data_IF_173253112083
#
_entry.id   IF_173253112083
#
_cell.length_a   1.000
_cell.length_b   1.000
_cell.length_c   1.000
_cell.angle_alpha   90.00
_cell.angle_beta   90.00
_cell.angle_gamma   90.00
#
_symmetry.space_group_name_H-M   'P 1'
#
loop_
_entity.id
_entity.type
_entity.pdbx_description
1 polymer ?
#
# COMPACT_ATOMS: atom_id res chain seq x y z
N UNK A 1 16.64 -1.10 -12.77
CA UNK A 1 15.35 -1.98 -12.63
C UNK A 1 14.44 -2.27 -11.16
N UNK A 2 15.15 -2.33 -10.22
CA UNK A 2 14.55 -1.90 -8.76
C UNK A 2 14.50 -0.82 -8.07
N UNK A 3 14.74 0.11 -8.58
CA UNK A 3 14.47 1.24 -7.72
C UNK A 3 12.98 1.63 -8.47
N UNK A 4 13.25 1.25 -9.59
CA UNK A 4 11.50 1.68 -10.45
C UNK A 4 10.09 0.50 -9.85
N UNK A 5 10.56 -0.63 -9.11
CA UNK A 5 9.68 -1.41 -7.88
C UNK A 5 9.66 -1.08 -6.89
N UNK A 6 10.53 -0.34 -6.24
CA UNK A 6 10.43 0.49 -4.89
C UNK A 6 9.47 1.79 -5.11
N UNK A 7 10.06 2.35 -6.06
CA UNK A 7 8.91 3.50 -6.41
C UNK A 7 7.62 3.50 -7.06
N UNK A 8 7.07 2.71 -7.69
CA UNK A 8 5.86 2.09 -8.20
C UNK A 8 5.26 1.75 -7.16
N UNK A 9 6.03 0.68 -6.13
CA UNK A 9 5.20 0.21 -5.47
C UNK A 9 5.23 1.02 -4.07
N UNK A 10 5.88 1.73 -3.94
CA UNK A 10 5.74 3.05 -2.88
C UNK A 10 4.53 3.94 -3.04
N UNK A 11 4.42 4.67 -4.74
CA UNK A 11 3.03 5.66 -5.30
C UNK A 11 2.05 5.04 -5.18
N UNK A 12 1.82 3.53 -5.60
CA UNK A 12 0.21 3.33 -5.59
C UNK A 12 0.19 2.39 -3.81
N UNK A 13 0.84 2.10 -2.68
CA UNK A 13 0.39 1.97 -1.42
C UNK A 13 0.07 3.59 -1.22
N UNK A 14 1.29 4.53 -1.26
CA UNK A 14 1.22 5.94 -0.46
C UNK A 14 -0.61 6.54 -0.72
N UNK A 15 -0.95 6.49 -1.84
CA UNK A 15 -1.88 6.83 -2.54
C UNK A 15 -3.58 6.32 -1.96
N UNK A 16 -3.11 5.24 -2.23
CA UNK A 16 -3.98 3.96 -1.82
C UNK A 16 -4.41 3.99 -0.25
N UNK A 17 -3.58 3.93 0.49
CA UNK A 17 -3.35 3.70 2.32
C UNK A 17 -3.62 5.21 2.11
N UNK A 18 -2.95 6.35 1.63
CA UNK A 18 -3.71 7.65 2.06
C UNK A 18 -5.61 7.70 1.39
N UNK A 19 -6.30 7.31 1.02
CA UNK A 19 -7.61 7.58 0.75
C UNK A 19 -8.17 6.37 1.59
N UNK A 20 -7.81 5.24 2.18
CA UNK A 20 -8.13 4.48 3.51
C UNK A 20 -8.24 5.72 4.52
N UNK A 21 -7.00 6.50 4.85
CA UNK A 21 -7.03 7.15 5.92
C UNK A 21 -7.83 8.07 6.13
N UNK A 22 -8.06 8.94 4.67
CA UNK A 22 -8.98 10.02 4.61
C UNK A 22 -10.67 9.26 4.81
N UNK A 23 -10.55 7.94 4.46
CA UNK A 23 -12.20 7.63 4.60
C UNK A 23 -12.69 7.22 5.96
N UNK A 24 -11.23 6.44 6.91
CA UNK A 24 -11.63 6.19 8.34
C UNK A 24 -11.35 7.81 9.00
N UNK A 25 -10.53 8.36 8.73
CA UNK A 25 -10.33 9.42 9.85
C UNK A 25 -11.31 10.17 9.66
N UNK A 26 -11.58 10.49 8.73
CA UNK A 26 -12.16 12.19 8.57
C UNK A 26 -14.01 11.76 8.83
N UNK A 27 -14.47 10.39 8.15
CA UNK A 27 -16.05 10.14 8.33
C UNK A 27 -15.69 9.58 9.94
N UNK A 28 -14.89 8.96 10.54
CA UNK A 28 -14.85 8.57 12.08
C UNK A 28 -15.58 7.35 11.83
N UNK A 29 -15.57 6.62 10.84
CA UNK A 29 -15.93 5.26 10.89
C UNK A 29 -15.86 4.20 11.63
N UNK A 30 -16.16 3.51 12.65
CA UNK A 30 -15.89 2.42 13.44
C UNK A 30 -15.12 1.19 12.40
N UNK A 31 -15.66 0.78 11.32
CA UNK A 31 -14.96 -0.42 9.93
C UNK A 31 -14.50 0.29 8.77
N UNK A 32 -13.53 0.43 8.41
CA UNK A 32 -13.00 0.50 6.85
C UNK A 32 -14.42 -0.46 5.69
N UNK A 33 -14.96 0.65 5.15
CA UNK A 33 -15.62 0.60 4.19
C UNK A 33 -14.99 0.83 3.35
N UNK A 34 -14.70 -0.31 2.05
CA UNK A 34 -14.30 -0.01 0.70
C UNK A 34 -15.82 0.67 -0.18
N UNK A 35 -15.94 2.10 -0.11
CA UNK A 35 -16.92 2.54 -0.67
C UNK A 35 -16.00 2.50 -2.37
N UNK A 36 -17.15 3.10 -3.07
CA UNK A 36 -16.56 2.65 -4.81
C UNK A 36 -15.32 3.98 -4.98
N UNK A 37 -15.59 5.06 -4.27
CA UNK A 37 -14.56 5.87 -3.91
C UNK A 37 -13.16 5.60 -3.95
N UNK A 38 -12.82 4.87 -2.95
CA UNK A 38 -11.67 4.19 -2.47
C UNK A 38 -11.35 3.22 -3.54
N UNK A 39 -11.83 2.47 -4.26
CA UNK A 39 -11.65 1.91 -5.01
C UNK A 39 -11.19 2.22 -6.21
N UNK A 40 -11.85 3.54 -6.59
CA UNK A 40 -11.71 3.71 -8.04
C UNK A 40 -9.72 4.70 -7.75
N UNK A 41 -9.93 5.51 -6.23
CA UNK A 41 -8.58 5.93 -6.32
C UNK A 41 -7.38 4.68 -6.10
N UNK A 42 -7.62 3.93 -5.75
CA UNK A 42 -6.54 2.38 -5.68
C UNK A 42 -5.99 2.11 -6.50
N UNK A 43 -7.58 1.69 -8.33
CA UNK A 43 -7.13 1.81 -9.42
C UNK A 43 -6.42 2.28 -9.95
N UNK A 44 -6.64 4.40 -9.95
CA UNK A 44 -5.62 5.33 -11.02
C UNK A 44 -4.43 5.46 -10.29
N UNK A 45 -4.34 4.74 -8.92
CA UNK A 45 -2.83 4.97 -8.08
C UNK A 45 -2.12 3.65 -9.08
N UNK A 46 -2.96 3.11 -8.68
CA UNK A 46 -2.22 1.71 -9.73
C UNK A 46 -1.81 1.96 -11.12
N UNK A 47 -2.94 2.81 -11.76
CA UNK A 47 -2.66 3.08 -13.16
C UNK A 47 -0.86 3.79 -13.16
N UNK A 48 -1.31 5.13 -12.35
CA UNK A 48 0.28 5.93 -12.19
C UNK A 48 1.31 4.99 -11.89
N UNK A 49 1.93 4.41 -11.34
CA UNK A 49 2.71 3.24 -10.76
C UNK A 49 3.05 2.62 -11.53
N UNK A 50 2.20 2.25 -12.80
CA UNK A 50 2.54 1.52 -14.09
C UNK A 50 3.36 2.18 -14.64
N UNK A 51 2.60 3.34 -15.34
CA UNK A 51 3.18 4.66 -16.46
C UNK A 51 4.49 5.28 -15.40
N UNK A 52 4.60 4.85 -14.26
CA UNK A 52 5.91 5.34 -13.65
C UNK A 52 7.24 4.31 -13.88
N UNK A 53 6.90 3.40 -13.54
CA UNK A 53 7.90 2.01 -13.65
C UNK A 53 7.85 1.23 -14.68
N UNK A 54 6.93 1.10 -15.71
CA UNK A 54 6.88 0.11 -16.67
C UNK A 54 8.78 0.16 -17.39
N UNK A 55 8.64 0.78 -18.20
CA UNK A 55 10.01 1.24 -18.87
C UNK A 55 10.92 0.69 -18.27
N UNK A 56 11.47 0.67 -16.81
CA UNK A 56 12.52 0.33 -16.25
C UNK A 56 12.55 -0.71 -15.80
N UNK A 57 11.48 -1.88 -15.29
CA UNK A 57 11.40 -2.47 -14.40
C UNK A 57 10.00 -4.06 -14.59
N UNK A 58 8.96 -3.74 -15.54
CA UNK A 58 8.03 -3.97 -16.07
C UNK A 58 6.83 -4.27 -15.48
N UNK A 59 7.20 -2.93 -14.55
CA UNK A 59 6.08 -2.96 -13.23
C UNK A 59 5.16 -4.00 -12.76
N UNK A 60 6.29 -4.83 -12.38
CA UNK A 60 5.71 -6.12 -11.31
C UNK A 60 4.53 -5.54 -10.17
N UNK A 61 5.85 -4.44 -9.29
CA UNK A 61 5.12 -4.04 -8.21
C UNK A 61 4.10 -4.94 -6.72
N UNK A 62 4.61 -6.19 -7.09
CA UNK A 62 3.66 -7.00 -6.38
C UNK A 62 4.45 -8.76 -6.28
N UNK A 63 4.55 -9.09 -5.41
CA UNK A 63 5.63 -10.19 -5.60
C UNK A 63 4.62 -11.83 -6.04
N UNK A 64 3.30 -11.43 -5.92
CA UNK A 64 2.87 -12.84 -6.80
C UNK A 64 2.88 -12.35 -8.09
N UNK A 65 2.82 -11.38 -8.77
CA UNK A 65 3.04 -11.00 -10.23
C UNK A 65 4.70 -11.33 -10.25
N UNK A 66 5.56 -10.86 -9.86
CA UNK A 66 6.91 -11.37 -9.92
C UNK A 66 6.80 -12.93 -10.01
N UNK A 67 6.30 -13.60 -9.00
CA UNK A 67 6.26 -15.06 -9.24
C UNK A 67 5.48 -15.53 -10.52
N UNK A 68 4.44 -15.26 -10.68
CA UNK A 68 3.82 -15.36 -11.84
C UNK A 68 4.59 -15.50 -13.11
N UNK A 69 5.46 -14.57 -13.30
CA UNK A 69 5.98 -14.04 -14.19
C UNK A 69 7.86 -15.10 -14.42
N UNK A 70 7.75 -15.25 -13.25
CA UNK A 70 9.15 -16.60 -12.99
C UNK A 70 8.37 -17.95 -13.30
N UNK A 71 7.40 -18.22 -13.44
CA UNK A 71 6.53 -19.10 -13.20
C UNK A 71 6.37 -19.16 -14.74
N UNK A 72 5.86 -18.49 -15.35
CA UNK A 72 5.09 -18.79 -16.85
C UNK A 72 5.46 -18.11 -17.70
N UNK A 73 7.05 -17.32 -17.42
CA UNK A 73 8.40 -16.67 -18.50
C UNK A 73 9.20 -16.79 -18.07
N UNK A 74 9.79 -18.02 -17.71
CA UNK A 74 11.33 -17.99 -17.13
C UNK A 74 12.20 -17.56 -18.12
N UNK A 75 12.20 -17.58 -19.45
CA UNK A 75 13.00 -17.31 -20.28
C UNK A 75 13.34 -15.67 -20.06
N UNK A 76 12.03 -14.78 -20.11
CA UNK A 76 12.13 -13.66 -19.77
C UNK A 76 12.42 -13.00 -18.38
N UNK A 77 11.92 -13.71 -17.19
CA UNK A 77 12.20 -13.57 -15.82
C UNK A 77 12.82 -14.41 -15.15
N UNK A 78 14.22 -14.64 -14.79
CA UNK A 78 14.47 -15.80 -14.24
C UNK A 78 14.40 -15.55 -12.93
N UNK A 79 14.35 -16.51 -11.86
CA UNK A 79 13.81 -17.14 -10.84
C UNK A 79 14.67 -16.49 -9.97
N UNK A 80 16.16 -16.40 -9.76
CA UNK A 80 17.22 -15.41 -8.78
C UNK A 80 16.41 -14.05 -9.05
N UNK A 81 16.16 -13.68 -9.54
CA UNK A 81 15.38 -12.25 -9.66
C UNK A 81 14.48 -12.15 -9.06
N UNK A 82 13.57 -13.10 -8.12
CA UNK A 82 12.42 -13.06 -7.13
C UNK A 82 12.90 -12.00 -6.21
N UNK A 83 14.24 -12.56 -5.05
CA UNK A 83 14.59 -12.34 -3.95
C UNK A 83 14.26 -10.80 -3.66
N UNK A 84 14.94 -10.17 -4.84
CA UNK A 84 15.47 -8.70 -5.00
C UNK A 84 14.03 -7.74 -5.52
N UNK A 85 13.34 -8.48 -6.29
CA UNK A 85 12.13 -7.69 -6.63
C UNK A 85 11.48 -7.55 -5.71
N UNK A 86 11.26 -9.04 -4.89
CA UNK A 86 10.14 -8.93 -3.61
C UNK A 86 10.65 -7.97 -2.34
N UNK A 87 12.27 -7.58 -2.24
CA UNK A 87 12.45 -6.76 -1.33
C UNK A 87 12.51 -5.74 -1.83
N UNK A 88 12.29 -5.18 -2.94
CA UNK A 88 12.35 -3.45 -3.43
C UNK A 88 10.55 -3.41 -3.33
N UNK A 89 9.91 -4.34 -3.51
CA UNK A 89 8.08 -3.90 -3.03
C UNK A 89 7.93 -3.81 -1.90
N UNK A 90 8.37 -4.72 -1.20
CA UNK A 90 8.14 -4.33 0.32
C UNK A 90 8.94 -3.50 1.03
N UNK A 91 9.91 -3.01 0.35
CA UNK A 91 10.61 -1.93 0.95
C UNK A 91 10.03 -0.41 0.38
N UNK A 92 9.24 -0.34 -1.25
CA UNK A 92 8.58 0.57 -1.64
C UNK A 92 7.05 0.78 -0.56
N UNK A 93 6.77 -0.64 -0.37
CA UNK A 93 5.56 -0.45 0.19
C UNK A 93 5.75 -0.06 2.18
N UNK A 94 6.92 -0.25 2.32
CA UNK A 94 7.07 -0.07 4.18
C UNK A 94 7.34 1.55 3.94
N UNK A 95 8.09 1.94 2.91
CA UNK A 95 8.50 3.53 2.98
C UNK A 95 7.13 4.06 3.04
N UNK A 96 5.89 3.70 1.77
CA UNK A 96 4.83 4.84 1.54
C UNK A 96 3.86 4.58 2.79
N UNK A 97 4.30 3.25 3.89
CA UNK A 97 3.67 3.05 5.19
C UNK A 97 4.03 4.54 6.27
N UNK A 98 4.92 3.94 6.25
CA UNK A 98 5.76 5.31 7.25
C UNK A 98 5.91 6.84 6.58
N UNK A 99 5.78 6.91 5.33
CA UNK A 99 5.22 8.39 5.34
C UNK A 99 3.75 8.56 5.18
N UNK A 100 2.95 7.39 5.37
CA UNK A 100 1.49 7.83 5.59
C UNK A 100 1.24 8.13 6.97
N UNK A 101 1.84 7.25 7.89
CA UNK A 101 2.25 7.10 9.37
C UNK A 101 2.38 8.88 10.32
N UNK A 102 3.43 9.14 9.22
CA UNK A 102 3.34 10.80 9.16
C UNK A 102 2.81 12.11 9.24
N UNK A 103 2.17 11.48 7.68
CA UNK A 103 1.69 12.64 7.46
C UNK A 103 0.34 12.49 8.26
N UNK A 104 -0.71 11.35 8.27
CA UNK A 104 -1.64 11.25 9.13
C UNK A 104 -1.55 11.28 10.64
N UNK A 105 -0.65 11.33 11.57
CA UNK A 105 -0.40 11.01 12.70
C UNK A 105 -1.59 11.89 13.97
N UNK A 106 -1.60 13.19 13.28
CA UNK A 106 -2.56 14.07 13.87
C UNK A 106 -4.02 13.37 13.80
N UNK A 107 -4.77 12.93 12.61
CA UNK A 107 -5.41 12.36 12.49
C UNK A 107 -5.55 11.10 13.11
N UNK A 108 -4.86 10.53 12.96
CA UNK A 108 -4.99 9.09 13.90
C UNK A 108 -4.87 9.07 15.09
N UNK A 109 -4.28 10.21 15.91
CA UNK A 109 -4.45 11.15 17.45
C UNK A 109 -5.44 11.34 17.65
N UNK A 110 -6.10 12.09 16.81
CA UNK A 110 -7.74 12.32 17.09
C UNK A 110 -8.92 11.38 16.76
N UNK A 111 -8.90 10.35 15.62
CA UNK A 111 -9.63 9.28 15.85
C UNK A 111 -9.74 8.61 17.13
N UNK A 112 -8.20 8.21 17.65
CA UNK A 112 -8.42 7.29 18.62
C UNK A 112 -8.64 7.73 19.98
N UNK A 113 -8.35 9.21 20.21
CA UNK A 113 -9.18 9.74 21.54
C UNK A 113 -10.61 9.88 21.20
N UNK A 114 -11.10 10.23 20.03
CA UNK A 114 -12.84 10.37 19.71
C UNK A 114 -13.50 8.46 20.00
N UNK A 115 -12.51 7.69 19.79
CA UNK A 115 -13.23 6.64 19.93
C UNK A 115 -12.40 5.60 20.82
N UNK A 116 -12.37 6.50 22.02
CA UNK A 116 -11.54 5.76 23.14
C UNK A 116 -10.44 4.69 22.79
N UNK A 117 -10.05 4.96 21.80
CA UNK A 117 -8.91 3.46 21.55
C UNK A 117 -7.78 3.67 21.83
N UNK A 118 -7.21 2.97 22.56
CA UNK A 118 -5.36 2.83 23.58
C UNK A 118 -4.62 1.94 22.47
N UNK A 119 -3.53 2.98 22.42
CA UNK A 119 -2.32 2.57 21.09
C UNK A 119 -1.91 0.65 21.44
N UNK A 120 -2.26 0.05 20.88
CA UNK A 120 -1.78 -1.05 21.31
C UNK A 120 -2.48 -1.94 21.81
N UNK A 121 -3.45 -1.59 22.20
CA UNK A 121 -4.58 -2.54 22.98
C UNK A 121 -5.09 -3.22 21.68
N UNK A 122 -5.97 -4.54 22.17
CA UNK A 122 -6.58 -5.26 21.24
C UNK A 122 -7.70 -4.35 20.69
N UNK A 123 -8.34 -3.32 20.64
CA UNK A 123 -8.79 -2.13 20.12
C UNK A 123 -8.09 -1.43 18.85
N UNK A 124 -7.18 -1.00 19.15
CA UNK A 124 -6.60 -0.92 17.97
C UNK A 124 -6.34 -1.27 16.63
N UNK A 125 -6.75 -1.84 16.33
CA UNK A 125 -6.64 -2.58 14.57
C UNK A 125 -7.75 -1.57 14.34
N UNK A 126 -8.52 -0.74 14.75
CA UNK A 126 -9.73 0.00 14.33
C UNK A 126 -8.45 0.90 13.60
N UNK A 127 -7.57 1.55 14.11
CA UNK A 127 -7.11 3.27 13.92
C UNK A 127 -5.76 2.63 12.99
N UNK A 128 -5.55 0.69 13.25
CA UNK A 128 -4.63 0.58 11.95
C UNK A 128 -5.44 0.32 10.86
N UNK A 129 -6.65 -0.07 10.82
CA UNK A 129 -7.76 -0.18 9.82
C UNK A 129 -6.83 -0.20 8.24
N UNK A 130 -6.91 1.47 8.22
CA UNK A 130 -6.08 2.61 7.17
C UNK A 130 -5.06 2.02 6.27
N UNK A 131 -4.28 0.60 6.99
CA UNK A 131 -3.28 0.63 6.64
C UNK A 131 -3.02 -0.76 5.96
N UNK A 132 -4.04 -1.48 5.87
CA UNK A 132 -4.57 -2.79 5.38
C UNK A 132 -5.82 -3.38 5.26
N UNK A 133 -6.11 -4.37 4.70
CA UNK A 133 -7.47 -4.58 4.57
C UNK A 133 -8.13 -5.05 5.50
N UNK A 134 -8.58 -4.24 6.72
CA UNK A 134 -9.13 -5.13 7.61
C UNK A 134 -10.46 -4.58 7.29
N UNK A 135 -11.59 -5.81 7.67
CA UNK A 135 -12.69 -5.63 7.12
C UNK A 135 -13.52 -6.47 8.32
#
# INVERSE_FOLDING_TARGET
MLIAEVFGTCTFVQIGCAANAVALYTHNSTTMTIDWQVGVVWALAMTVAVFLSAALSGAHLNPAVSFSFALARPADFRFRKLIPYWAAQLGGALLAGIVNLFLFHQAISHYEKKMAIVPGAAGSIQSAAAFGCYW
#
